data_IF_576395180443
#
_entry.id   IF_576395180443
#
_cell.length_a   1.000
_cell.length_b   1.000
_cell.length_c   1.000
_cell.angle_alpha   90.00
_cell.angle_beta   90.00
_cell.angle_gamma   90.00
#
_symmetry.space_group_name_H-M   'P 1'
#
loop_
_entity.id
_entity.type
_entity.pdbx_description
1 polymer ?
#
# COMPACT_ATOMS: atom_id res chain seq x y z
N UNK A 1 13.28 -6.09 -19.66
CA UNK A 1 13.30 -7.47 -19.32
C UNK A 1 12.72 -7.58 -18.05
N UNK A 2 11.93 -8.63 -17.90
CA UNK A 2 11.10 -9.18 -16.60
C UNK A 2 11.81 -9.83 -15.49
N UNK A 3 13.02 -10.11 -15.53
CA UNK A 3 13.63 -10.85 -14.67
C UNK A 3 14.64 -9.48 -14.33
N UNK A 4 15.60 -8.78 -14.89
CA UNK A 4 16.02 -7.64 -14.65
C UNK A 4 15.17 -6.78 -13.59
N UNK A 5 14.21 -6.29 -14.22
CA UNK A 5 13.43 -5.27 -13.47
C UNK A 5 12.44 -6.08 -12.27
N UNK A 6 12.50 -7.50 -11.87
CA UNK A 6 12.40 -8.40 -10.75
C UNK A 6 13.69 -8.06 -9.92
N UNK A 7 14.31 -8.30 -10.35
CA UNK A 7 15.94 -7.96 -9.14
C UNK A 7 15.98 -6.72 -9.03
N UNK A 8 15.51 -5.31 -9.96
CA UNK A 8 15.82 -4.34 -9.29
C UNK A 8 14.55 -3.80 -8.34
N UNK A 9 13.56 -4.48 -8.64
CA UNK A 9 12.29 -4.07 -7.56
C UNK A 9 13.13 -5.01 -6.43
N UNK A 10 13.54 -6.12 -6.19
CA UNK A 10 14.10 -7.27 -4.77
C UNK A 10 14.97 -6.01 -3.88
N UNK A 11 15.73 -5.41 -4.70
CA UNK A 11 16.84 -4.34 -3.99
C UNK A 11 16.61 -2.96 -3.44
N UNK A 12 15.73 -2.76 -4.72
CA UNK A 12 15.01 -1.36 -4.52
C UNK A 12 14.06 -1.39 -5.13
N UNK A 13 11.95 -1.24 -4.15
CA UNK A 13 11.00 -1.38 -4.36
C UNK A 13 10.42 -0.09 -5.19
N UNK A 14 11.04 1.12 -4.80
CA UNK A 14 11.00 2.05 -5.97
C UNK A 14 11.39 2.39 -7.35
N UNK A 15 12.24 1.52 -7.40
CA UNK A 15 12.89 0.97 -8.94
C UNK A 15 11.51 0.98 -9.82
N UNK A 16 10.74 0.18 -9.53
CA UNK A 16 9.38 0.17 -9.88
C UNK A 16 8.67 1.10 -11.11
N UNK A 17 9.34 2.60 -10.47
CA UNK A 17 9.05 3.17 -11.24
C UNK A 17 9.93 3.94 -12.40
N UNK A 18 10.69 3.35 -12.75
CA UNK A 18 11.53 3.25 -13.93
C UNK A 18 11.09 2.09 -14.69
N UNK A 19 10.81 1.59 -14.46
CA UNK A 19 10.46 0.33 -15.33
C UNK A 19 9.23 0.81 -16.71
N UNK A 20 8.87 -0.33 -18.00
CA UNK A 20 7.95 -0.14 -18.92
C UNK A 20 6.24 -0.26 -17.88
N UNK A 21 5.62 0.31 -18.64
CA UNK A 21 4.14 0.50 -18.28
C UNK A 21 3.86 -1.14 -17.86
N UNK A 22 3.70 -2.04 -18.69
CA UNK A 22 3.79 -3.61 -18.68
C UNK A 22 4.17 -3.85 -17.27
N UNK A 23 5.26 -3.50 -17.06
CA UNK A 23 5.47 -4.33 -15.76
C UNK A 23 4.75 -3.72 -14.78
N UNK A 24 4.74 -2.64 -14.55
CA UNK A 24 3.64 -1.73 -13.20
C UNK A 24 2.22 -2.51 -13.66
N UNK A 25 2.37 -3.04 -14.39
CA UNK A 25 0.22 -3.93 -14.68
C UNK A 25 0.65 -4.98 -14.16
N UNK A 26 1.81 -5.89 -13.76
CA UNK A 26 2.46 -6.90 -13.89
C UNK A 26 2.48 -7.54 -11.94
N UNK A 27 1.27 -8.50 -11.53
CA UNK A 27 1.15 -8.67 -10.34
C UNK A 27 2.56 -8.94 -9.66
N UNK A 28 2.96 -9.44 -9.72
CA UNK A 28 4.07 -10.51 -9.07
C UNK A 28 5.46 -9.52 -8.76
N UNK A 29 5.39 -8.64 -9.99
CA UNK A 29 6.61 -7.33 -9.93
C UNK A 29 5.86 -6.48 -8.78
N UNK A 30 4.11 -6.07 -8.73
CA UNK A 30 3.99 -5.14 -8.16
C UNK A 30 4.06 -5.60 -6.51
N UNK A 31 3.57 -7.18 -6.12
CA UNK A 31 3.90 -7.66 -4.98
C UNK A 31 4.75 -7.85 -4.08
N UNK A 32 6.03 -7.73 -4.94
CA UNK A 32 7.50 -7.82 -4.78
C UNK A 32 8.24 -6.52 -4.41
N UNK A 33 7.24 -5.39 -5.00
CA UNK A 33 8.15 -4.14 -5.17
C UNK A 33 7.37 -3.61 -3.40
N UNK A 34 6.01 -4.00 -2.80
CA UNK A 34 5.09 -3.53 -1.87
C UNK A 34 5.88 -4.44 -0.72
N UNK A 35 6.29 -5.52 -0.90
CA UNK A 35 7.15 -6.39 0.22
C UNK A 35 8.70 -5.27 0.46
N UNK A 36 9.54 -4.74 -0.16
CA UNK A 36 10.19 -4.28 -0.21
C UNK A 36 10.20 -2.71 -0.01
N UNK A 37 9.35 -2.43 -0.50
CA UNK A 37 8.93 -0.72 -0.11
C UNK A 37 7.48 -0.32 -0.03
N UNK A 38 6.69 -0.33 0.95
CA UNK A 38 5.20 0.05 0.67
C UNK A 38 4.75 1.13 0.28
N UNK A 39 5.49 2.09 -0.12
CA UNK A 39 5.72 3.03 -0.91
C UNK A 39 4.97 3.02 -2.19
N UNK A 40 6.07 1.85 -2.99
CA UNK A 40 6.09 1.52 -4.14
C UNK A 40 4.92 1.34 -4.97
N UNK A 41 3.33 0.90 -3.83
CA UNK A 41 2.20 1.20 -4.52
C UNK A 41 1.78 2.28 -5.00
N UNK A 42 2.55 3.49 -4.71
CA UNK A 42 1.73 4.59 -5.86
C UNK A 42 2.53 4.45 -7.21
N UNK A 43 3.51 3.42 -7.77
CA UNK A 43 3.83 3.36 -9.32
C UNK A 43 3.12 2.32 -9.53
N UNK A 44 2.64 1.30 -9.20
CA UNK A 44 2.10 0.32 -9.32
C UNK A 44 0.96 0.49 -10.41
N UNK A 45 0.21 -0.02 -11.39
CA UNK A 45 -0.62 0.48 -12.06
C UNK A 45 -2.06 0.54 -11.10
N UNK A 46 -2.91 1.20 -11.50
CA UNK A 46 -4.54 1.56 -10.77
C UNK A 46 -5.19 0.55 -10.61
N UNK A 47 -5.30 -0.20 -11.71
CA UNK A 47 -6.40 -1.33 -11.52
C UNK A 47 -5.59 -2.34 -10.06
N UNK A 48 -4.38 -2.91 -10.12
CA UNK A 48 -3.45 -4.00 -8.98
C UNK A 48 -3.51 -2.84 -7.53
N UNK A 49 -3.63 -1.84 -7.61
CA UNK A 49 -3.88 -0.61 -6.26
C UNK A 49 -5.34 -0.97 -5.02
N UNK A 50 -6.20 -2.00 -6.44
CA UNK A 50 -7.25 -2.30 -5.85
C UNK A 50 -7.25 -3.92 -5.74
N UNK A 51 -6.34 -4.44 -5.64
CA UNK A 51 -5.42 -6.04 -5.32
C UNK A 51 -5.49 -5.82 -3.57
N UNK A 52 -6.63 -6.41 -2.66
CA UNK A 52 -6.65 -6.86 -1.47
C UNK A 52 -5.04 -7.32 -1.43
N UNK A 53 -4.65 -8.45 -1.74
CA UNK A 53 -3.33 -8.97 -1.12
C UNK A 53 -2.09 -7.89 -1.34
N UNK A 54 -2.15 -7.20 -2.19
CA UNK A 54 -0.74 -5.96 -2.72
C UNK A 54 -1.41 -5.03 -2.01
N UNK A 55 -2.51 -4.32 -1.31
CA UNK A 55 -3.09 -3.18 -0.12
C UNK A 55 -2.69 -3.75 0.96
N UNK A 56 -3.19 -4.80 0.93
CA UNK A 56 -2.52 -5.61 2.42
C UNK A 56 -0.84 -5.48 2.94
N UNK A 57 -0.37 -6.09 1.78
CA UNK A 57 1.10 -6.03 2.15
C UNK A 57 1.85 -4.71 2.08
N UNK A 58 1.57 -3.63 0.83
CA UNK A 58 1.98 -1.93 1.10
C UNK A 58 1.30 -1.78 2.42
N UNK A 59 0.35 -1.86 3.13
CA UNK A 59 0.24 -1.15 4.49
C UNK A 59 0.70 -2.10 5.48
N UNK A 60 0.92 -3.10 5.69
CA UNK A 60 1.83 -3.74 6.34
C UNK A 60 3.59 -3.52 6.08
N UNK A 61 3.61 -3.17 5.25
CA UNK A 61 5.23 -2.76 5.59
C UNK A 61 5.25 -0.89 5.73
N UNK A 62 4.68 0.11 5.21
CA UNK A 62 3.90 1.45 5.38
C UNK A 62 2.84 1.36 5.42
N UNK A 63 2.11 1.92 6.38
CA UNK A 63 0.64 2.45 6.83
C UNK A 63 0.69 3.23 6.12
N UNK A 64 1.78 4.49 6.02
CA UNK A 64 1.29 5.58 4.77
C UNK A 64 0.51 5.36 3.28
N UNK A 65 1.30 4.03 3.15
CA UNK A 65 0.79 3.14 1.72
C UNK A 65 -0.79 3.32 1.46
N UNK A 66 -1.76 3.83 2.73
CA UNK A 66 -3.24 3.48 2.87
C UNK A 66 -3.57 4.72 1.69
N UNK A 67 -2.74 5.34 1.56
CA UNK A 67 -2.95 6.83 0.72
C UNK A 67 -2.65 6.55 -1.08
N UNK A 68 -2.31 5.19 -1.23
CA UNK A 68 -2.14 4.57 -2.59
C UNK A 68 -3.12 3.95 -3.21
N UNK A 69 -3.64 3.17 -1.67
CA UNK A 69 -4.29 1.74 -1.67
C UNK A 69 -5.86 2.59 -2.72
N UNK A 70 -6.49 1.35 -3.35
CA UNK A 70 -7.72 1.86 -4.59
C UNK A 70 -8.65 2.48 -3.53
N UNK A 71 -9.30 3.18 -3.87
CA UNK A 71 -10.26 4.45 -3.07
C UNK A 71 -11.48 2.86 -2.25
N UNK A 72 -11.67 2.33 -3.45
CA UNK A 72 -12.79 0.85 -2.12
C UNK A 72 -12.26 0.78 -1.05
N UNK A 73 -11.15 0.13 -1.54
CA UNK A 73 -9.67 -0.51 -0.36
C UNK A 73 -9.76 0.42 1.20
N UNK A 74 -10.05 1.95 0.48
CA UNK A 74 -9.57 2.98 1.50
C UNK A 74 -10.96 2.91 2.41
N UNK A 75 -12.08 2.08 2.19
CA UNK A 75 -13.17 2.08 2.67
C UNK A 75 -12.86 0.63 3.84
N UNK A 76 -12.74 -0.47 3.49
CA UNK A 76 -12.21 -1.53 3.78
C UNK A 76 -11.78 -1.03 5.45
N UNK A 77 -12.28 -1.67 6.36
CA UNK A 77 -12.38 -1.49 7.70
C UNK A 77 -11.05 -2.12 8.12
N UNK A 78 -9.96 -3.43 7.67
CA UNK A 78 -9.41 -4.60 8.28
C UNK A 78 -8.32 -3.47 6.93
N UNK A 79 -8.37 -3.34 6.67
CA UNK A 79 -6.90 -2.43 5.44
C UNK A 79 -6.76 -0.87 6.40
N UNK A 80 -7.54 -0.85 7.47
CA UNK A 80 -7.48 0.73 7.58
C UNK A 80 -7.00 0.63 8.78
N UNK A 81 -7.45 -0.84 9.44
CA UNK A 81 -7.11 -0.50 10.77
C UNK A 81 -5.54 -1.27 10.75
N UNK A 82 -5.24 -1.84 10.17
CA UNK A 82 -3.87 -2.79 9.77
C UNK A 82 -2.99 -1.76 9.35
N UNK A 83 -3.50 -0.31 8.22
CA UNK A 83 -2.57 0.58 8.00
C UNK A 83 -2.17 1.68 9.08
N UNK A 84 -3.11 2.01 10.39
CA UNK A 84 -3.75 2.36 11.49
C UNK A 84 -2.56 1.68 12.50
N UNK A 85 -2.63 0.10 12.55
CA UNK A 85 -1.56 -0.23 13.58
C UNK A 85 -0.27 -0.31 13.33
N UNK A 86 0.50 0.10 11.86
CA UNK A 86 1.38 -0.10 11.54
C UNK A 86 1.86 1.59 11.67
N UNK A 87 1.06 2.35 11.76
CA UNK A 87 1.55 3.84 12.06
C UNK A 87 -0.07 4.92 12.18
N UNK A 88 -0.07 5.35 13.35
CA UNK A 88 -1.17 6.07 13.68
C UNK A 88 -1.89 7.22 12.58
N UNK A 89 -0.48 7.64 12.43
CA UNK A 89 -1.38 9.59 11.00
C UNK A 89 -1.90 8.36 9.83
N UNK A 90 -1.77 7.35 9.74
CA UNK A 90 -2.27 6.76 8.27
C UNK A 90 -3.65 6.80 8.48
N UNK A 91 -4.48 7.16 9.43
CA UNK A 91 -5.61 7.15 9.88
C UNK A 91 -6.67 8.60 8.86
N UNK A 92 -5.77 9.60 8.58
CA UNK A 92 -5.86 10.65 7.51
C UNK A 92 -5.99 10.24 5.85
N UNK A 93 -5.34 9.14 5.77
CA UNK A 93 -5.58 8.77 4.34
C UNK A 93 -6.93 7.54 3.99
N UNK A 94 -7.81 7.32 5.39
CA UNK A 94 -9.03 6.51 5.10
C UNK A 94 -10.41 7.33 4.82
N UNK A 95 -11.20 6.41 4.42
CA UNK A 95 -12.18 7.23 4.28
C UNK A 95 -13.24 7.81 5.16
N UNK A 96 -13.25 9.17 5.59
CA UNK A 96 -14.05 9.85 6.33
C UNK A 96 -14.76 9.70 7.39
N UNK A 97 -15.43 7.99 7.28
CA UNK A 97 -16.24 7.30 8.49
C UNK A 97 -15.33 6.59 9.29
N UNK A 98 -14.08 6.66 9.08
CA UNK A 98 -13.25 5.56 9.83
C UNK A 98 -12.38 6.83 10.30
N UNK A 99 -12.15 8.35 9.93
CA UNK A 99 -11.38 9.08 10.78
C UNK A 99 -12.28 9.28 11.59
N UNK A 100 -13.82 9.47 11.90
CA UNK A 100 -14.34 9.27 13.07
C UNK A 100 -14.96 8.12 13.76
N UNK A 101 -14.33 6.84 13.38
CA UNK A 101 -14.79 5.72 14.29
C UNK A 101 -13.72 5.67 15.45
N UNK A 102 -14.67 5.85 16.44
CA UNK A 102 -13.75 5.98 17.84
C UNK A 102 -12.93 4.41 17.97
N UNK A 103 -13.24 3.94 17.86
CA UNK A 103 -12.16 2.40 18.36
C UNK A 103 -10.92 2.87 17.34
N UNK A 104 -11.07 2.81 15.92
CA UNK A 104 -10.23 3.07 14.73
C UNK A 104 -9.34 4.60 15.53
N UNK A 105 -9.98 5.41 15.56
CA UNK A 105 -8.93 6.88 16.29
C UNK A 105 -8.11 6.80 17.14
N UNK A 106 -9.22 5.67 18.56
CA UNK A 106 -8.72 5.25 19.87
C UNK A 106 -7.14 4.68 19.49
N UNK A 107 -7.24 3.51 18.27
CA UNK A 107 -6.18 2.77 17.87
C UNK A 107 -5.24 3.65 17.18
N UNK A 108 -5.54 4.49 16.90
CA UNK A 108 -4.36 5.79 15.77
C UNK A 108 -3.61 6.07 16.52
N UNK A 109 -4.53 6.74 18.11
CA UNK A 109 -3.47 7.50 19.06
C UNK A 109 -2.61 6.50 20.11
N UNK A 110 -2.83 5.09 19.53
CA UNK A 110 -2.30 4.38 20.46
C UNK A 110 -0.37 4.10 19.64
N UNK A 111 -0.41 4.41 18.31
CA UNK A 111 0.54 3.93 17.50
C UNK A 111 1.28 5.63 17.01
N UNK A 112 1.06 6.66 18.16
CA UNK A 112 2.01 8.32 17.67
C UNK A 112 2.48 7.97 19.26
#
# INVERSE_FOLDING_TARGET
DWEIALEAVRQDGLALRHTAKALREDRDIALEAVRQDGLSLQHVDCALQQDLEIAFEAVRQDGRALQFVGKALQQDREIVLEAVRQRGRALRFAAEVFQQDREIVLEAMRQD
#
